data_IF_698252410953
#
_entry.id   IF_698252410953
#
_cell.length_a   1.000
_cell.length_b   1.000
_cell.length_c   1.000
_cell.angle_alpha   90.00
_cell.angle_beta   90.00
_cell.angle_gamma   90.00
#
_symmetry.space_group_name_H-M   'P 1'
#
loop_
_entity.id
_entity.type
_entity.pdbx_description
1 polymer ?
#
# COMPACT_ATOMS: atom_id res chain seq x y z
N UNK A 1 -2.04 13.76 -12.24
CA UNK A 1 -2.19 12.08 -11.75
C UNK A 1 -0.45 11.79 -10.94
N UNK A 2 -1.32 11.70 -9.64
CA UNK A 2 0.17 10.79 -8.98
C UNK A 2 0.16 9.44 -9.24
N UNK A 3 1.18 8.46 -9.73
CA UNK A 3 0.99 7.36 -9.93
C UNK A 3 2.03 7.12 -9.24
N UNK A 4 1.61 7.11 -7.23
CA UNK A 4 2.21 6.90 -6.07
C UNK A 4 1.84 5.71 -5.59
N UNK A 5 0.92 4.86 -6.53
CA UNK A 5 0.15 4.24 -6.28
C UNK A 5 0.42 2.89 -6.30
N UNK A 6 0.54 1.83 -5.72
CA UNK A 6 0.58 0.46 -6.51
C UNK A 6 -0.08 -0.65 -5.67
N UNK A 7 -1.00 -1.47 -6.78
CA UNK A 7 -1.46 -2.38 -6.44
C UNK A 7 -0.53 -3.97 -6.67
N UNK A 8 -0.62 -4.40 -5.64
CA UNK A 8 -0.07 -5.87 -4.93
C UNK A 8 -0.84 -6.93 -4.94
N UNK A 9 -1.34 -7.81 -5.79
CA UNK A 9 -1.67 -9.39 -6.19
C UNK A 9 -0.70 -10.01 -5.53
N UNK A 10 -1.33 -11.74 -5.85
CA UNK A 10 -0.81 -12.65 -5.25
C UNK A 10 -0.28 -13.20 -4.16
N UNK A 11 -0.75 -12.10 -3.10
CA UNK A 11 0.08 -12.25 -1.37
C UNK A 11 -0.66 -13.39 -1.07
N UNK A 12 0.17 -14.19 -0.16
CA UNK A 12 0.29 -15.16 0.40
C UNK A 12 -1.17 -14.30 1.66
N UNK A 13 -1.73 -15.45 1.97
CA UNK A 13 -2.68 -15.26 3.02
C UNK A 13 -2.53 -15.20 4.59
N UNK A 14 -1.42 -15.30 4.63
CA UNK A 14 -0.48 -14.96 5.82
C UNK A 14 0.03 -13.62 6.08
N UNK A 15 -0.11 -12.89 4.71
CA UNK A 15 1.01 -11.92 4.36
C UNK A 15 -0.50 -10.57 5.00
N UNK A 16 -0.46 -9.87 6.64
CA UNK A 16 -0.88 -8.84 7.27
C UNK A 16 -0.72 -7.26 6.20
N UNK A 17 -1.34 -6.17 6.71
CA UNK A 17 -0.55 -5.13 6.27
C UNK A 17 0.57 -4.63 6.62
N UNK A 18 0.82 -4.92 7.82
CA UNK A 18 2.14 -4.94 9.19
C UNK A 18 3.56 -5.64 7.50
N UNK A 19 3.02 -6.66 7.56
CA UNK A 19 4.42 -7.39 6.81
C UNK A 19 4.28 -6.70 4.95
N UNK A 20 3.56 -6.31 4.71
CA UNK A 20 3.13 -6.07 3.34
C UNK A 20 4.05 -4.44 3.32
N UNK A 21 3.74 -3.68 4.22
CA UNK A 21 4.60 -2.19 4.37
C UNK A 21 5.81 -2.73 4.82
N UNK A 22 6.22 -3.29 5.66
CA UNK A 22 7.20 -3.43 5.65
C UNK A 22 8.63 -3.91 4.70
N UNK A 23 7.82 -4.73 3.72
CA UNK A 23 8.65 -5.12 2.65
C UNK A 23 8.76 -4.15 1.32
N UNK A 24 7.82 -3.53 1.93
CA UNK A 24 7.69 -2.24 0.59
C UNK A 24 8.43 -0.96 1.14
N UNK A 25 8.38 -0.90 2.61
CA UNK A 25 9.13 0.31 2.98
C UNK A 25 10.94 0.46 2.86
N UNK A 26 11.05 -0.65 2.04
CA UNK A 26 12.60 -0.46 1.22
C UNK A 26 12.68 0.62 0.01
N UNK A 27 11.99 0.64 -0.66
CA UNK A 27 11.68 1.65 -2.29
C UNK A 27 11.05 3.08 -1.58
N UNK A 28 10.85 3.37 -0.31
CA UNK A 28 10.99 4.45 -0.44
C UNK A 28 9.64 4.72 1.08
N UNK A 29 9.19 6.00 1.10
CA UNK A 29 8.61 6.31 2.23
C UNK A 29 6.52 5.92 1.56
N UNK A 30 6.59 5.47 2.65
CA UNK A 30 4.87 4.66 2.62
C UNK A 30 4.14 5.71 3.41
N UNK A 31 3.25 6.24 2.83
CA UNK A 31 2.04 6.84 3.43
C UNK A 31 0.77 6.35 3.70
N UNK A 32 0.64 5.29 2.87
CA UNK A 32 -0.62 4.09 3.37
C UNK A 32 -0.36 3.03 2.76
N UNK A 33 -0.92 1.72 3.34
CA UNK A 33 -1.12 0.54 2.80
C UNK A 33 -2.05 -0.48 3.82
N UNK A 34 -2.62 -1.59 2.93
CA UNK A 34 -3.31 -2.08 3.41
C UNK A 34 -3.85 -3.27 2.59
N UNK A 35 -4.27 -4.41 3.16
CA UNK A 35 -4.79 -5.81 2.19
C UNK A 35 -5.89 -5.84 2.62
N UNK A 36 -6.28 -6.48 1.38
CA UNK A 36 -8.19 -6.31 1.28
C UNK A 36 -8.26 -7.77 1.93
N UNK A 37 -9.32 -7.50 2.75
CA UNK A 37 -10.05 -8.68 3.47
C UNK A 37 -11.54 -8.77 3.24
N UNK A 38 -11.74 -9.85 3.13
CA UNK A 38 -13.00 -10.34 3.16
C UNK A 38 -13.63 -10.05 4.33
N UNK A 39 -14.84 -9.31 3.83
CA UNK A 39 -15.66 -8.91 5.06
C UNK A 39 -16.52 -10.00 6.04
N UNK A 40 -16.52 -10.61 5.39
CA UNK A 40 -17.28 -11.65 6.36
C UNK A 40 -16.56 -12.72 7.47
N UNK A 41 -15.38 -12.94 6.24
CA UNK A 41 -14.39 -14.54 6.56
C UNK A 41 -13.01 -14.00 7.33
N UNK A 42 -12.90 -12.39 7.32
CA UNK A 42 -11.94 -11.52 7.66
C UNK A 42 -10.53 -12.29 6.97
N UNK A 43 -10.64 -12.84 6.25
CA UNK A 43 -9.48 -13.67 5.65
C UNK A 43 -9.37 -12.66 4.76
N UNK A 44 -7.64 -12.71 4.33
CA UNK A 44 -7.05 -11.95 2.82
C UNK A 44 -7.65 -11.95 1.73
N UNK A 45 -7.94 -11.22 1.01
CA UNK A 45 -8.02 -11.91 -0.59
C UNK A 45 -6.79 -12.01 -1.31
N UNK A 46 -5.64 -11.63 -0.98
CA UNK A 46 -4.64 -12.15 -1.77
C UNK A 46 -4.28 -11.12 -2.82
N UNK A 47 -4.12 -9.98 -2.17
CA UNK A 47 -4.27 -8.70 -2.94
C UNK A 47 -4.78 -7.35 -2.09
N UNK A 48 -3.89 -6.13 -2.27
CA UNK A 48 -3.67 -4.85 -1.16
C UNK A 48 -3.26 -3.79 -1.94
N UNK A 49 -2.91 -2.67 -1.64
CA UNK A 49 -2.26 -1.63 -1.86
C UNK A 49 -1.67 -0.72 -1.08
N UNK A 50 -0.96 0.23 -1.58
CA UNK A 50 0.53 0.36 -1.02
C UNK A 50 0.46 1.87 -1.92
N UNK A 51 0.55 2.87 -0.89
CA UNK A 51 0.54 4.37 -1.73
C UNK A 51 2.24 4.80 -0.92
N UNK A 52 3.26 5.50 -1.85
CA UNK A 52 4.10 6.20 -1.61
C UNK A 52 4.25 7.45 -1.00
N UNK A 53 5.21 8.23 -0.59
CA UNK A 53 5.03 9.39 -0.48
C UNK A 53 5.75 10.22 -2.18
N UNK A 54 6.17 9.39 -2.95
CA UNK A 54 6.46 9.74 -4.02
C UNK A 54 6.42 9.00 -5.00
N UNK A 55 6.39 9.38 -6.11
CA UNK A 55 6.22 8.24 -7.74
C UNK A 55 6.87 7.55 -8.18
N UNK A 56 8.51 8.22 -8.03
CA UNK A 56 9.99 7.54 -8.18
C UNK A 56 9.56 6.29 -7.02
N UNK A 57 9.39 6.51 -5.93
CA UNK A 57 9.33 5.05 -5.04
C UNK A 57 8.26 4.12 -5.75
N UNK A 58 7.14 4.36 -6.15
CA UNK A 58 6.26 3.52 -6.66
C UNK A 58 6.66 3.09 -7.90
N UNK A 59 7.33 3.58 -8.36
CA UNK A 59 7.74 3.13 -9.88
C UNK A 59 9.07 2.28 -9.58
N UNK A 60 10.01 2.03 -8.45
CA UNK A 60 11.34 1.37 -8.14
C UNK A 60 10.63 0.72 -7.80
N UNK A 61 9.73 0.20 -6.88
CA UNK A 61 8.93 -1.24 -6.55
C UNK A 61 8.07 -1.87 -7.34
N UNK A 62 7.60 -1.17 -8.77
CA UNK A 62 7.11 -1.69 -9.50
C UNK A 62 8.00 -2.85 -10.48
N UNK A 63 9.50 -1.77 -10.93
CA UNK A 63 10.42 -2.13 -11.71
C UNK A 63 10.72 -3.83 -10.85
N UNK A 64 10.92 -3.80 -9.82
CA UNK A 64 11.64 -5.03 -8.92
C UNK A 64 10.86 -6.28 -9.02
N UNK A 65 11.50 -7.54 -9.03
CA UNK A 65 10.34 -8.82 -9.11
C UNK A 65 10.06 -8.58 -7.27
N UNK A 66 9.17 -9.12 -6.62
CA UNK A 66 8.75 -9.38 -5.66
C UNK A 66 8.46 -10.63 -5.11
N UNK A 67 8.85 -11.55 -3.71
CA UNK A 67 8.77 -12.65 -3.72
C UNK A 67 8.10 -12.66 -1.75
N UNK A 68 7.29 -13.19 -2.12
CA UNK A 68 7.00 -13.30 -0.20
C UNK A 68 6.82 -14.81 0.29
N UNK A 69 7.21 -15.30 1.17
CA UNK A 69 6.64 -16.84 1.35
C UNK A 69 6.72 -18.08 -0.02
N UNK A 70 7.66 -17.61 -0.41
CA UNK A 70 8.12 -18.58 -1.54
C UNK A 70 7.01 -17.81 -2.74
N UNK A 71 6.04 -17.12 -2.93
CA UNK A 71 4.88 -16.65 -3.53
C UNK A 71 5.54 -15.42 -4.65
N UNK A 72 5.64 -15.64 -5.99
CA UNK A 72 6.33 -14.49 -6.36
C UNK A 72 4.92 -13.32 -6.11
N UNK A 73 5.02 -12.36 -6.50
CA UNK A 73 3.71 -11.10 -5.84
C UNK A 73 3.76 -10.80 -7.20
N UNK A 74 2.69 -9.94 -7.97
CA UNK A 74 2.51 -9.00 -8.92
C UNK A 74 2.20 -7.59 -8.78
N UNK A 75 3.16 -6.11 -8.80
CA UNK A 75 3.32 -5.13 -8.72
C UNK A 75 2.60 -4.70 -10.06
N UNK A 76 1.79 -3.88 -9.59
CA UNK A 76 1.64 -2.81 -10.63
C UNK A 76 1.32 -1.59 -10.41
N UNK A 77 1.20 -0.37 -11.20
CA UNK A 77 0.39 1.38 -11.05
C UNK A 77 -0.78 1.03 -10.84
N UNK A 78 -1.50 1.46 -9.29
CA UNK A 78 -2.72 1.70 -9.28
C UNK A 78 -3.40 2.62 -9.76
N UNK A 79 -3.95 2.10 -10.67
CA UNK A 79 -5.50 3.42 -11.29
C UNK A 79 -6.49 3.31 -10.19
N UNK A 80 -6.65 5.14 -10.00
CA UNK A 80 -6.99 5.50 -8.85
C UNK A 80 -8.83 6.02 -9.55
N UNK A 81 -9.48 4.59 -9.59
CA UNK A 81 -11.07 5.60 -10.33
C UNK A 81 -11.73 5.70 -8.92
N UNK A 82 -11.26 5.73 -7.63
CA UNK A 82 -11.95 6.51 -6.68
C UNK A 82 -11.36 6.62 -4.96
N UNK A 83 -10.72 7.83 -5.20
CA UNK A 83 -9.97 8.10 -3.89
C UNK A 83 -10.86 9.08 -3.30
N UNK A 84 -12.00 8.18 -2.51
CA UNK A 84 -12.13 9.50 -1.11
C UNK A 84 -11.03 9.91 -0.74
N UNK A 85 -10.97 11.44 -1.05
CA UNK A 85 -9.93 11.97 -0.17
C UNK A 85 -10.23 11.87 1.22
N UNK A 86 -9.48 11.14 2.13
CA UNK A 86 -9.39 11.34 3.44
C UNK A 86 -8.74 12.79 4.11
N UNK A 87 -9.33 13.51 4.06
CA UNK A 87 -9.75 15.07 4.56
C UNK A 87 -8.15 14.78 5.78
N UNK A 88 -7.19 15.33 5.22
CA UNK A 88 -6.51 15.99 6.89
C UNK A 88 -7.42 16.77 7.67
N UNK A 89 -7.22 16.51 9.15
CA UNK A 89 -7.02 17.39 9.94
C UNK A 89 -6.11 17.07 10.92
N UNK A 90 -4.74 17.66 11.26
CA UNK A 90 -4.66 17.47 12.70
C UNK A 90 -3.33 18.81 12.60
N UNK A 91 -4.40 20.24 11.87
CA UNK A 91 -3.62 21.02 13.07
C UNK A 91 -4.06 21.10 14.54
N UNK A 92 -3.14 20.50 15.38
CA UNK A 92 -2.84 20.94 16.24
C UNK A 92 -2.39 22.23 16.69
N UNK A 93 -2.87 23.54 15.98
CA UNK A 93 -2.38 24.59 16.35
C UNK A 93 -3.15 25.48 17.31
N UNK A 94 -3.85 24.74 18.62
CA UNK A 94 -4.53 25.46 19.17
C UNK A 94 -4.20 24.83 20.66
N UNK A 95 -3.20 25.18 20.86
CA UNK A 95 -2.94 25.46 22.70
C UNK A 95 -1.72 26.55 22.76
N UNK A 96 -2.43 27.93 22.65
CA UNK A 96 -1.89 28.98 23.17
C UNK A 96 -3.48 29.17 23.84
N UNK A 97 -3.10 29.35 25.33
CA UNK A 97 -3.66 29.98 26.53
C UNK A 97 -2.49 30.99 26.39
#
# INVERSE_FOLDING_TARGET
MSNNRIFVARLPWSVCKIALRNHFSKFGSITDGYVVLDRITRRSKGYGFVTYSTNESAQQAIAVQHEMEGRQLVVNIAFDKNTPKVDSPMDMEDLKQ
#
